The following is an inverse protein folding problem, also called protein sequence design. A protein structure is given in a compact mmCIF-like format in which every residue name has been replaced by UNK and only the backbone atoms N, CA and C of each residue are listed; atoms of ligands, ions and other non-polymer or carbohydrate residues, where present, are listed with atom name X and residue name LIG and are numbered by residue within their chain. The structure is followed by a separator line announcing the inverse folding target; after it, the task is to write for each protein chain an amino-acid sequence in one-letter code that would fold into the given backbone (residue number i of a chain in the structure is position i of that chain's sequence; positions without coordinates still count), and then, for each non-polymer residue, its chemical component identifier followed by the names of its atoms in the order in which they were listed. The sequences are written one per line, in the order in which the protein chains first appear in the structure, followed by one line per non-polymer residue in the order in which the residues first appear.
data_IF_416308135870
#
_entry.id   IF_416308135870
#
_cell.length_a   1.000
_cell.length_b   1.000
_cell.length_c   1.000
_cell.angle_alpha   90.00
_cell.angle_beta   90.00
_cell.angle_gamma   90.00
#
_symmetry.space_group_name_H-M   'P 1'
#
loop_
_entity.id
_entity.type
_entity.pdbx_description
1 polymer ?
#
# COMPACT_ATOMS: atom_id res chain seq x y z
N UNK A 1 0.64 -18.17 48.89
CA UNK A 1 -0.31 -17.04 48.32
C UNK A 1 0.66 -16.93 47.39
N UNK A 2 -0.10 -17.16 45.81
CA UNK A 2 1.28 -17.18 44.78
C UNK A 2 0.01 -16.46 43.95
N UNK A 3 0.32 -15.35 43.33
CA UNK A 3 -0.57 -14.69 42.88
C UNK A 3 -0.43 -13.88 41.70
N UNK A 4 -0.41 -14.56 40.11
CA UNK A 4 -0.65 -13.74 38.86
C UNK A 4 0.19 -12.17 38.58
N UNK A 5 1.14 -12.79 38.27
CA UNK A 5 1.71 -11.61 36.64
C UNK A 5 0.70 -12.32 35.32
N UNK A 6 0.12 -11.46 35.52
CA UNK A 6 -0.73 -11.23 34.00
C UNK A 6 0.06 -10.61 33.22
N UNK A 7 0.47 -11.41 31.97
CA UNK A 7 1.41 -10.63 30.70
C UNK A 7 0.58 -9.20 30.12
N UNK A 8 1.35 -8.74 30.79
CA UNK A 8 1.25 -7.23 29.67
C UNK A 8 1.41 -7.41 28.15
N UNK A 9 1.38 -8.23 27.60
CA UNK A 9 2.01 -8.30 26.08
C UNK A 9 0.68 -8.43 25.22
N UNK A 10 -0.38 -7.54 25.54
CA UNK A 10 -1.84 -7.81 24.41
C UNK A 10 -1.72 -6.49 23.60
N UNK A 11 -0.80 -5.71 23.42
CA UNK A 11 -0.61 -4.57 22.75
C UNK A 11 -0.16 -4.60 21.35
N UNK A 12 0.41 -5.42 21.01
CA UNK A 12 1.25 -5.90 19.64
C UNK A 12 -0.29 -6.37 18.79
N UNK A 13 -0.45 -5.31 18.32
CA UNK A 13 -1.56 -5.31 17.24
C UNK A 13 -0.79 -6.13 16.14
N UNK A 14 -1.49 -7.25 15.80
CA UNK A 14 -0.84 -8.29 15.03
C UNK A 14 -0.53 -7.67 13.77
N UNK A 15 0.89 -7.40 13.26
CA UNK A 15 0.88 -7.15 11.83
C UNK A 15 0.82 -8.31 10.79
N UNK A 16 -0.25 -8.10 10.51
CA UNK A 16 -1.38 -8.46 9.65
C UNK A 16 -0.46 -8.42 7.93
N UNK A 17 0.09 -8.66 7.42
CA UNK A 17 0.55 -8.75 6.11
C UNK A 17 -0.41 -8.41 5.43
N UNK A 18 -0.60 -6.85 4.97
CA UNK A 18 -1.83 -6.79 4.15
C UNK A 18 -1.53 -8.10 2.63
N UNK A 19 -3.04 -8.70 2.28
CA UNK A 19 -2.49 -9.52 1.62
C UNK A 19 -3.01 -9.03 0.30
N UNK A 20 -1.67 -8.44 -0.45
CA UNK A 20 -1.47 -7.83 -1.61
C UNK A 20 -2.01 -9.11 -2.95
N UNK A 21 -3.17 -9.08 -3.57
CA UNK A 21 -3.14 -9.67 -4.63
C UNK A 21 -2.87 -8.95 -6.16
N UNK A 22 -2.51 -9.56 -6.95
CA UNK A 22 -1.81 -9.17 -8.44
C UNK A 22 -3.37 -9.00 -8.68
N UNK A 23 -3.97 -7.98 -9.65
CA UNK A 23 -5.01 -7.67 -9.76
C UNK A 23 -5.15 -7.01 -11.68
N UNK A 24 -3.60 -6.80 -12.12
CA UNK A 24 -3.34 -6.25 -13.36
C UNK A 24 -1.73 -6.64 -13.29
N UNK A 25 -1.73 -6.44 -14.51
CA UNK A 25 -0.16 -5.70 -15.62
C UNK A 25 -1.00 -4.98 -17.00
N UNK A 26 0.16 -3.47 -16.60
CA UNK A 26 -0.39 -3.19 -18.04
C UNK A 26 0.75 -3.40 -19.19
N UNK A 27 0.24 -2.67 -20.45
CA UNK A 27 1.33 -2.56 -21.23
C UNK A 27 2.90 -1.96 -21.12
N UNK A 28 2.87 -1.54 -20.28
CA UNK A 28 4.82 -1.01 -19.79
C UNK A 28 5.17 -1.65 -18.79
N UNK A 29 4.23 -2.94 -18.60
CA UNK A 29 4.62 -3.66 -17.38
C UNK A 29 4.61 -3.70 -16.13
N UNK A 30 3.70 -2.66 -15.59
CA UNK A 30 3.48 -1.75 -14.26
C UNK A 30 2.46 -3.05 -14.02
N UNK A 31 2.84 -3.68 -12.76
CA UNK A 31 2.34 -4.49 -11.86
C UNK A 31 1.17 -3.76 -10.95
N UNK A 32 -0.17 -4.09 -11.22
CA UNK A 32 -1.02 -3.73 -10.11
C UNK A 32 -1.50 -4.51 -9.03
N UNK A 33 -1.59 -4.49 -7.43
CA UNK A 33 -1.79 -5.21 -6.51
C UNK A 33 -3.11 -4.18 -5.80
N UNK A 34 -4.08 -5.27 -5.16
CA UNK A 34 -5.00 -4.55 -4.40
C UNK A 34 -5.05 -5.20 -3.12
N UNK A 35 -4.87 -4.76 -2.04
CA UNK A 35 -5.07 -5.31 -0.51
C UNK A 35 -6.72 -5.52 -0.65
N UNK A 36 -6.85 -7.33 -0.30
CA UNK A 36 -7.85 -7.77 -0.54
C UNK A 36 -8.91 -7.27 0.95
N UNK A 37 -7.75 -7.07 1.98
CA UNK A 37 -8.32 -6.93 3.55
C UNK A 37 -9.06 -5.25 3.47
N UNK A 38 -8.27 -4.43 2.88
CA UNK A 38 -9.34 -3.12 2.82
C UNK A 38 -10.28 -2.57 2.09
N UNK A 39 -11.20 -3.90 0.93
CA UNK A 39 -12.05 -3.73 0.46
C UNK A 39 -13.46 -3.25 1.38
N UNK A 40 -13.72 -2.07 0.77
CA UNK A 40 -15.23 -1.99 1.34
C UNK A 40 -15.96 -2.01 -0.19
N UNK A 41 -17.31 -1.47 -0.20
CA UNK A 41 -18.30 -1.16 -1.46
C UNK A 41 -17.59 -0.45 -2.67
N UNK A 42 -17.36 0.50 -2.16
CA UNK A 42 -16.67 1.39 -3.21
C UNK A 42 -14.84 1.42 -2.91
N UNK A 43 -14.24 1.18 -1.53
CA UNK A 43 -12.96 1.82 -1.57
C UNK A 43 -12.27 0.63 -1.39
N UNK A 44 -10.79 0.53 -1.81
CA UNK A 44 -9.51 -0.19 -1.62
C UNK A 44 -8.41 0.37 -1.69
N UNK A 45 -7.24 0.01 -1.18
CA UNK A 45 -6.06 0.02 -1.46
C UNK A 45 -5.42 -0.38 -2.38
N UNK A 46 -4.75 0.01 -3.33
CA UNK A 46 -4.18 -0.47 -4.40
C UNK A 46 -2.61 -0.21 -4.19
N UNK A 47 -1.48 -1.24 -4.27
CA UNK A 47 -0.22 -0.92 -4.70
C UNK A 47 -0.07 -1.09 -6.61
N UNK A 48 0.61 -0.08 -6.94
CA UNK A 48 1.30 0.57 -8.62
C UNK A 48 2.96 -0.33 -7.97
N UNK A 49 3.35 -0.93 -9.10
CA UNK A 49 4.69 -1.34 -8.63
C UNK A 49 4.99 -0.94 -10.27
N UNK A 50 6.07 0.23 -10.37
CA UNK A 50 6.53 0.41 -11.74
C UNK A 50 7.59 -0.14 -12.32
N UNK A 51 7.59 -0.94 -13.31
CA UNK A 51 8.73 -1.61 -14.67
C UNK A 51 10.13 -0.61 -14.40
N UNK A 52 9.77 0.79 -14.27
CA UNK A 52 10.85 1.76 -14.83
C UNK A 52 10.70 2.68 -13.41
N UNK A 53 11.56 3.19 -12.78
CA UNK A 53 11.46 4.63 -12.13
C UNK A 53 10.74 5.44 -12.64
N UNK A 54 9.68 6.19 -12.49
CA UNK A 54 8.55 7.33 -12.66
C UNK A 54 9.16 8.46 -12.03
N UNK A 55 9.24 9.64 -12.58
CA UNK A 55 9.89 10.78 -12.26
C UNK A 55 8.61 11.72 -11.57
N UNK A 56 8.94 12.48 -10.36
CA UNK A 56 7.90 13.38 -10.15
C UNK A 56 8.64 15.12 -10.26
N UNK A 57 8.19 15.87 -10.81
CA UNK A 57 8.21 17.61 -10.98
C UNK A 57 9.81 17.09 -10.68
N UNK A 58 9.95 17.60 -9.40
CA UNK A 58 11.65 17.52 -8.47
C UNK A 58 12.81 16.68 -8.95
N UNK A 59 12.69 15.75 -9.57
CA UNK A 59 13.58 15.13 -10.13
C UNK A 59 13.68 13.80 -9.23
N UNK A 60 13.06 13.11 -8.81
CA UNK A 60 13.01 12.39 -7.44
C UNK A 60 12.50 11.22 -8.10
N UNK A 61 13.10 9.85 -8.26
CA UNK A 61 12.24 8.79 -9.13
C UNK A 61 11.66 8.29 -7.72
N UNK A 62 10.55 7.42 -8.16
CA UNK A 62 10.11 6.32 -7.29
C UNK A 62 9.65 5.20 -8.45
N UNK A 63 9.29 3.95 -7.84
CA UNK A 63 9.37 2.86 -8.15
C UNK A 63 7.74 2.35 -7.68
N UNK A 64 7.46 2.99 -6.98
CA UNK A 64 6.23 2.39 -6.71
C UNK A 64 4.97 3.33 -5.56
N UNK A 65 4.09 3.03 -5.74
CA UNK A 65 3.07 4.07 -5.13
C UNK A 65 1.95 3.18 -4.84
N UNK A 66 1.40 3.57 -3.27
CA UNK A 66 0.12 3.31 -2.55
C UNK A 66 -0.80 3.88 -3.06
N UNK A 67 -1.76 3.67 -3.42
CA UNK A 67 -3.22 4.98 -3.41
C UNK A 67 -4.66 4.07 -2.47
N UNK A 68 -4.77 4.85 -1.63
CA UNK A 68 -6.68 4.65 -1.69
C UNK A 68 -7.29 5.40 -2.35
N UNK A 69 -7.96 4.22 -3.41
CA UNK A 69 -8.74 4.40 -4.27
C UNK A 69 -10.78 4.37 -3.88
N UNK A 70 -11.14 5.28 -4.34
CA UNK A 70 -12.97 5.45 -4.41
C UNK A 70 -13.59 5.09 -5.92
N UNK A 71 -13.95 4.58 -6.34
CA UNK A 71 -14.12 3.57 -7.04
C UNK A 71 -16.11 4.11 -7.53
N UNK A 72 -16.84 4.55 -8.01
CA UNK A 72 -18.29 5.05 -8.51
C UNK A 72 -18.28 3.87 -9.82
N UNK A 73 -19.04 2.92 -9.79
CA UNK A 73 -19.00 2.08 -11.06
C UNK A 73 -20.15 2.05 -11.89
N UNK A 74 -21.26 3.29 -11.08
CA UNK A 74 -22.24 3.91 -11.39
C UNK A 74 -22.34 4.32 -12.50
N UNK A 75 -21.20 6.00 -11.84
CA UNK A 75 -20.47 6.92 -12.85
C UNK A 75 -19.18 7.12 -13.52
N UNK A 76 -18.32 5.92 -13.57
CA UNK A 76 -18.02 5.15 -13.99
C UNK A 76 -16.73 6.27 -13.65
N UNK A 77 -16.25 6.52 -12.15
CA UNK A 77 -15.57 7.43 -11.90
C UNK A 77 -14.77 6.88 -11.17
N UNK A 78 -13.44 7.05 -10.63
CA UNK A 78 -12.31 7.01 -9.70
C UNK A 78 -11.94 8.24 -9.09
N UNK A 79 -11.88 7.47 -7.67
CA UNK A 79 -11.32 9.41 -6.75
C UNK A 79 -10.21 8.77 -6.10
N UNK A 80 -8.90 8.63 -6.67
CA UNK A 80 -7.66 8.88 -5.28
C UNK A 80 -8.16 9.82 -4.13
N UNK A 81 -8.62 9.03 -2.74
CA UNK A 81 -8.24 9.46 -1.38
C UNK A 81 -6.56 9.76 -1.20
N UNK A 82 -5.89 9.12 -0.92
CA UNK A 82 -4.71 9.52 -0.36
C UNK A 82 -3.66 8.36 -1.89
N UNK A 83 -2.61 8.97 -1.78
CA UNK A 83 -0.99 8.06 -2.16
C UNK A 83 -0.25 8.75 -1.26
N UNK A 84 0.94 7.37 -1.52
CA UNK A 84 2.56 7.48 -1.10
C UNK A 84 3.48 7.21 -2.14
N UNK A 85 3.71 8.18 -2.62
CA UNK A 85 5.13 6.89 -3.47
C UNK A 85 6.21 6.58 -2.71
N UNK A 86 6.66 5.52 -2.95
CA UNK A 86 8.21 4.92 -2.00
C UNK A 86 9.07 5.45 -2.96
N UNK A 87 9.85 6.43 -2.93
CA UNK A 87 11.66 6.54 -3.72
C UNK A 87 12.01 5.18 -3.47
N UNK A 88 13.16 4.96 -4.29
CA UNK A 88 14.24 3.96 -3.96
C UNK A 88 15.25 4.95 -3.75
N UNK A 89 15.33 5.37 -2.65
CA UNK A 89 16.76 5.88 -2.40
C UNK A 89 17.85 4.71 -2.33
N UNK A 90 18.57 5.03 -3.62
CA UNK A 90 19.74 3.69 -3.18
C UNK A 90 20.49 3.57 -1.67
N UNK A 91 19.89 3.81 -0.57
CA UNK A 91 20.94 3.32 0.73
C UNK A 91 19.19 2.95 1.31
N UNK A 92 19.33 2.50 1.82
CA UNK A 92 18.76 1.43 2.97
C UNK A 92 19.67 1.79 3.99
N UNK A 93 19.25 2.90 4.76
CA UNK A 93 19.78 3.02 6.00
C UNK A 93 18.56 3.62 7.03
N UNK A 94 18.53 2.75 8.23
CA UNK A 94 17.41 2.40 9.18
C UNK A 94 16.93 3.66 9.42
N UNK A 95 15.92 3.29 10.26
CA UNK A 95 14.96 4.39 11.12
C UNK A 95 16.22 4.44 12.11
N UNK A 96 16.11 5.25 12.65
CA UNK A 96 16.65 6.02 14.10
C UNK A 96 16.08 5.18 15.11
#
# INVERSE_FOLDING_TARGET
MLCLAVFALGLATPAVAADWVQVGIDSDNNTTFGDADSRTDDRAWFEIRYAKPEKIGDGKFYNKIKKLEEMDCSGKRSRTLTATGYFESGNSRACP
#
